data_IF_449062640473
#
_entry.id   IF_449062640473
#
_cell.length_a   1.000
_cell.length_b   1.000
_cell.length_c   1.000
_cell.angle_alpha   90.00
_cell.angle_beta   90.00
_cell.angle_gamma   90.00
#
_symmetry.space_group_name_H-M   'P 1'
#
loop_
_entity.id
_entity.type
_entity.pdbx_description
1 polymer ?
#
# COMPACT_ATOMS: atom_id res chain seq x y z
N UNK A 1 36.14 72.02 34.37
CA UNK A 1 37.39 72.29 34.41
C UNK A 1 38.16 71.69 33.18
N UNK A 2 39.63 72.05 32.43
CA UNK A 2 40.43 71.31 31.58
C UNK A 2 40.00 70.93 30.82
N UNK A 3 40.07 70.92 29.40
CA UNK A 3 41.19 70.93 28.39
C UNK A 3 42.05 69.48 28.70
N UNK A 4 42.36 69.62 26.95
CA UNK A 4 42.52 69.52 26.17
C UNK A 4 43.64 68.94 24.78
N UNK A 5 43.02 68.56 23.72
CA UNK A 5 44.15 68.00 21.99
C UNK A 5 45.04 66.89 22.29
N UNK A 6 46.21 66.34 21.62
CA UNK A 6 45.94 66.57 19.75
C UNK A 6 46.77 65.16 19.77
N UNK A 7 46.71 64.70 18.69
CA UNK A 7 47.36 64.67 17.46
C UNK A 7 49.01 64.84 17.12
N UNK A 8 49.69 64.23 16.22
CA UNK A 8 49.22 63.47 15.22
C UNK A 8 50.76 63.35 14.43
N UNK A 9 50.91 62.10 13.53
CA UNK A 9 52.20 61.56 12.30
C UNK A 9 52.02 60.21 12.49
N UNK A 10 52.41 59.29 11.56
CA UNK A 10 52.93 59.46 10.15
C UNK A 10 53.92 58.03 9.44
N UNK A 11 54.02 57.40 8.46
CA UNK A 11 53.81 57.42 7.16
C UNK A 11 53.92 56.55 6.40
N UNK A 12 54.68 56.87 5.68
CA UNK A 12 54.50 55.15 4.21
C UNK A 12 56.35 55.65 3.70
N UNK A 13 56.65 54.54 2.84
CA UNK A 13 55.72 53.84 0.96
C UNK A 13 55.96 52.18 0.79
N UNK A 14 56.34 52.50 -0.35
CA UNK A 14 56.56 50.83 -1.35
C UNK A 14 57.96 50.90 -2.01
N UNK A 15 58.41 50.11 -3.14
CA UNK A 15 58.05 47.98 -3.12
C UNK A 15 58.94 47.50 -3.83
N UNK A 16 58.98 46.14 -3.57
CA UNK A 16 59.30 45.21 -4.44
C UNK A 16 60.78 44.30 -4.46
N UNK A 17 61.24 43.60 -5.52
CA UNK A 17 60.86 43.30 -6.48
C UNK A 17 60.93 41.53 -6.44
N UNK A 18 61.21 40.61 -7.61
CA UNK A 18 61.60 39.16 -7.98
C UNK A 18 62.61 38.69 -8.42
N UNK A 19 61.95 37.51 -8.65
CA UNK A 19 62.96 36.28 -9.62
C UNK A 19 64.26 35.37 -9.02
N UNK A 20 64.54 34.29 -9.48
CA UNK A 20 65.52 33.36 -9.61
C UNK A 20 67.08 33.09 -8.95
N UNK A 21 67.37 31.65 -8.62
CA UNK A 21 67.44 30.75 -9.60
C UNK A 21 68.27 29.81 -9.54
N UNK A 22 68.43 28.25 -9.24
CA UNK A 22 69.73 27.36 -9.50
C UNK A 22 70.49 27.24 -8.13
N UNK A 23 71.59 26.77 -7.71
CA UNK A 23 71.54 24.96 -8.32
C UNK A 23 72.74 24.39 -7.46
N UNK A 24 72.86 23.42 -8.45
CA UNK A 24 74.08 22.58 -8.24
C UNK A 24 74.13 21.38 -6.95
N UNK A 25 74.89 20.22 -7.12
CA UNK A 25 75.36 19.24 -5.58
C UNK A 25 76.84 19.57 -5.50
N UNK A 26 77.44 18.64 -5.03
CA UNK A 26 77.53 16.82 -5.14
C UNK A 26 77.44 16.08 -4.12
N UNK A 27 76.89 14.85 -4.21
CA UNK A 27 78.06 13.69 -4.54
C UNK A 27 78.85 13.28 -3.57
N UNK A 28 79.26 11.62 -3.21
CA UNK A 28 79.84 10.87 -2.78
C UNK A 28 79.20 9.76 -1.79
N UNK A 29 79.55 8.45 -1.59
CA UNK A 29 79.32 7.15 -2.53
C UNK A 29 79.51 6.02 -1.67
N UNK A 30 78.86 5.06 -1.92
CA UNK A 30 79.02 3.83 -1.81
C UNK A 30 78.06 2.43 -1.82
N UNK A 31 77.40 1.67 -2.45
CA UNK A 31 78.32 0.71 -3.05
C UNK A 31 78.28 -1.04 -1.62
N UNK A 32 77.98 -2.13 -1.89
CA UNK A 32 77.41 -2.49 -3.51
C UNK A 32 76.44 -3.98 -2.77
N UNK A 33 75.75 -4.54 -3.42
CA UNK A 33 75.76 -5.47 -4.40
C UNK A 33 74.43 -6.70 -5.06
N UNK A 34 74.68 -7.15 -6.37
CA UNK A 34 74.00 -7.67 -6.87
C UNK A 34 73.29 -7.02 -8.06
N UNK A 35 73.16 -8.39 -9.39
CA UNK A 35 73.06 -7.42 -10.65
C UNK A 35 72.25 -8.16 -11.58
N UNK A 36 71.44 -7.72 -12.10
CA UNK A 36 70.76 -7.91 -13.72
C UNK A 36 70.02 -8.88 -14.20
N UNK A 37 68.89 -8.90 -14.57
CA UNK A 37 68.94 -9.29 -15.99
C UNK A 37 67.63 -8.05 -16.54
N UNK A 38 67.71 -8.07 -17.88
CA UNK A 38 66.77 -7.14 -18.18
C UNK A 38 65.88 -7.16 -19.28
N UNK A 39 64.41 -6.97 -19.50
CA UNK A 39 64.03 -6.58 -20.70
C UNK A 39 62.80 -5.91 -20.52
N UNK A 40 61.91 -5.44 -21.52
CA UNK A 40 61.48 -3.87 -21.58
C UNK A 40 60.46 -3.54 -21.58
N UNK A 41 59.79 -2.52 -21.29
CA UNK A 41 58.64 -1.38 -21.21
C UNK A 41 57.75 -1.29 -22.27
N UNK A 42 56.46 -1.22 -22.39
CA UNK A 42 55.36 -1.27 -23.37
C UNK A 42 54.58 -0.43 -22.86
N UNK A 43 54.64 0.93 -22.45
CA UNK A 43 54.18 1.85 -23.14
C UNK A 43 53.20 2.59 -21.69
N UNK A 44 52.17 3.27 -22.08
CA UNK A 44 50.78 3.75 -21.15
C UNK A 44 49.89 3.03 -21.43
N UNK A 45 49.44 2.75 -19.79
CA UNK A 45 48.28 2.04 -19.43
C UNK A 45 47.05 2.43 -20.72
N UNK A 46 46.32 1.74 -21.18
CA UNK A 46 45.14 1.89 -22.24
C UNK A 46 44.04 1.69 -21.49
N UNK A 47 43.59 0.79 -20.67
CA UNK A 47 42.34 0.37 -19.83
C UNK A 47 41.33 0.73 -18.94
N UNK A 48 42.18 2.15 -18.71
CA UNK A 48 40.94 3.32 -18.46
C UNK A 48 40.13 4.30 -18.88
N UNK A 49 39.57 3.61 -19.89
CA UNK A 49 38.51 4.12 -20.59
C UNK A 49 37.01 3.26 -21.42
N UNK A 50 37.41 1.60 -21.09
CA UNK A 50 36.28 0.65 -21.21
C UNK A 50 34.78 0.99 -20.89
N UNK A 51 33.63 1.78 -21.91
CA UNK A 51 32.38 2.16 -21.50
C UNK A 51 31.85 0.81 -21.18
N UNK A 52 30.74 0.68 -20.55
CA UNK A 52 29.76 -0.18 -19.99
C UNK A 52 29.30 -0.63 -21.07
N UNK A 53 29.53 -2.29 -21.02
CA UNK A 53 28.90 -3.38 -22.01
C UNK A 53 27.84 -3.23 -22.35
N UNK A 54 27.14 -3.65 -23.89
CA UNK A 54 25.45 -3.87 -23.44
C UNK A 54 24.84 -4.39 -23.20
N UNK A 55 25.33 -5.46 -22.41
CA UNK A 55 24.31 -6.40 -21.74
C UNK A 55 24.59 -5.43 -20.17
N UNK A 56 26.22 -4.94 -19.21
CA UNK A 56 25.82 -4.38 -18.21
C UNK A 56 25.34 -2.82 -18.24
N UNK A 57 24.81 -2.43 -19.80
CA UNK A 57 24.03 -1.65 -19.51
C UNK A 57 22.69 -1.84 -19.58
N UNK A 58 22.12 -2.78 -20.38
CA UNK A 58 20.64 -3.27 -20.70
C UNK A 58 20.32 -3.46 -19.29
N UNK A 59 21.00 -4.48 -18.56
CA UNK A 59 21.20 -5.28 -17.12
C UNK A 59 20.37 -3.81 -16.04
N UNK A 60 20.90 -2.93 -16.19
CA UNK A 60 20.58 -1.19 -15.56
C UNK A 60 20.14 -0.79 -15.68
N UNK A 61 19.38 -0.92 -16.96
CA UNK A 61 17.99 -0.09 -17.58
C UNK A 61 16.71 -1.07 -17.28
N UNK A 62 16.80 -2.23 -17.39
CA UNK A 62 15.69 -3.00 -16.82
C UNK A 62 15.72 -2.92 -15.42
N UNK A 63 16.61 -3.38 -14.65
CA UNK A 63 16.70 -2.72 -12.95
C UNK A 63 15.98 -1.37 -12.66
N UNK A 64 15.99 -0.68 -13.58
CA UNK A 64 15.70 1.01 -13.12
C UNK A 64 14.13 0.99 -13.26
N UNK A 65 13.32 0.14 -14.47
CA UNK A 65 12.17 0.43 -14.83
C UNK A 65 11.43 -0.80 -14.27
N UNK A 66 12.08 -2.03 -13.75
CA UNK A 66 11.57 -3.71 -12.75
C UNK A 66 11.11 -3.12 -11.50
N UNK A 67 11.84 -2.05 -10.73
CA UNK A 67 11.84 -1.70 -9.70
C UNK A 67 10.40 -0.67 -9.31
N UNK A 68 10.51 0.50 -10.08
CA UNK A 68 9.17 1.44 -10.15
C UNK A 68 7.80 0.52 -10.59
N UNK A 69 8.26 -0.66 -11.63
CA UNK A 69 6.77 -1.55 -12.11
C UNK A 69 6.28 -2.52 -11.28
N UNK A 70 7.31 -3.06 -10.36
CA UNK A 70 7.02 -3.93 -9.41
C UNK A 70 6.22 -3.42 -8.03
N UNK A 71 6.94 -1.87 -7.40
CA UNK A 71 6.30 -1.31 -6.46
C UNK A 71 5.01 -0.79 -6.99
N UNK A 72 4.52 -0.24 -8.17
CA UNK A 72 3.61 0.31 -8.58
C UNK A 72 2.22 -0.75 -8.49
N UNK A 73 3.10 -1.93 -9.38
CA UNK A 73 1.80 -2.58 -9.98
C UNK A 73 1.43 -3.62 -8.79
N UNK A 74 2.21 -4.14 -7.33
CA UNK A 74 2.30 -4.73 -6.12
C UNK A 74 1.53 -4.09 -5.35
N UNK A 75 2.17 -2.64 -5.12
CA UNK A 75 1.56 -1.87 -4.32
C UNK A 75 -0.04 -1.09 -4.67
N UNK A 76 0.17 -0.74 -5.70
CA UNK A 76 -1.19 -1.12 -6.28
C UNK A 76 -2.35 -1.92 -6.18
N UNK A 77 -1.77 -3.06 -6.60
CA UNK A 77 -2.75 -4.19 -6.59
C UNK A 77 -3.57 -4.65 -4.80
N UNK A 78 -2.21 -4.27 -3.62
CA UNK A 78 -2.29 -4.42 -2.70
C UNK A 78 -3.31 -3.66 -1.63
N UNK A 79 -3.48 -1.93 -2.13
CA UNK A 79 -3.79 -0.92 -1.80
C UNK A 79 -5.20 -1.23 -2.32
N UNK A 80 -5.67 -1.51 -3.95
CA UNK A 80 -6.68 -2.30 -4.72
C UNK A 80 -7.25 -3.10 -3.84
N UNK A 81 -7.06 -4.12 -3.21
CA UNK A 81 -7.31 -4.93 -2.58
C UNK A 81 -7.72 -4.59 -1.06
N UNK A 82 -6.93 -3.55 -0.74
CA UNK A 82 -7.24 -2.93 1.17
C UNK A 82 -8.76 -1.97 0.86
N UNK A 83 -8.91 -1.40 -0.46
CA UNK A 83 -10.18 -0.60 -0.37
C UNK A 83 -11.13 -1.34 -0.82
N UNK A 84 -10.88 -2.43 -1.43
CA UNK A 84 -12.41 -3.12 -2.10
C UNK A 84 -12.74 -4.39 -1.25
N UNK A 85 -11.79 -4.99 -0.38
CA UNK A 85 -12.46 -6.11 0.62
C UNK A 85 -13.25 -5.37 1.49
N UNK A 86 -12.51 -4.54 2.37
CA UNK A 86 -13.55 -3.95 3.04
C UNK A 86 -15.13 -3.12 2.66
N UNK A 87 -15.39 -2.75 1.50
CA UNK A 87 -15.79 -2.22 0.86
C UNK A 87 -16.53 -3.51 0.42
N UNK A 88 -16.89 -4.28 -0.28
CA UNK A 88 -17.41 -5.47 -0.83
C UNK A 88 -18.12 -5.95 0.97
N UNK A 89 -17.24 -6.46 1.66
CA UNK A 89 -17.84 -6.83 3.19
C UNK A 89 -18.60 -6.09 3.85
N UNK A 90 -18.28 -4.78 3.41
CA UNK A 90 -19.44 -3.65 4.31
C UNK A 90 -20.64 -3.43 3.48
N UNK A 91 -20.71 -3.61 2.05
CA UNK A 91 -21.89 -3.89 1.19
C UNK A 91 -22.65 -5.16 1.94
N UNK A 92 -21.79 -6.38 1.71
CA UNK A 92 -22.74 -7.30 1.90
C UNK A 92 -23.45 -7.63 3.60
N UNK A 93 -22.20 -7.41 4.25
CA UNK A 93 -23.11 -7.04 5.85
C UNK A 93 -24.56 -6.22 5.86
N UNK A 94 -24.19 -4.82 5.02
CA UNK A 94 -24.80 -3.66 4.89
C UNK A 94 -26.07 -4.43 4.44
N UNK A 95 -26.14 -4.79 3.75
CA UNK A 95 -27.34 -5.16 2.55
C UNK A 95 -27.86 -6.04 2.45
N UNK A 96 -27.09 -7.54 3.00
CA UNK A 96 -27.78 -8.62 2.59
C UNK A 96 -27.71 -9.85 1.02
N UNK A 97 -27.14 -8.92 0.19
CA UNK A 97 -26.68 -8.93 -1.24
C UNK A 97 -25.77 -8.17 -1.66
N UNK A 98 -24.85 -8.40 -2.54
CA UNK A 98 -24.23 -7.41 -3.76
C UNK A 98 -25.95 -7.50 -4.81
N UNK A 99 -25.53 -6.18 -5.70
CA UNK A 99 -25.94 -5.46 -6.63
C UNK A 99 -24.90 -5.71 -7.66
N UNK A 100 -24.83 -5.83 -9.10
CA UNK A 100 -23.79 -5.34 -9.84
C UNK A 100 -23.72 -3.89 -10.29
N UNK A 101 -24.67 -2.79 -9.96
CA UNK A 101 -24.58 -1.77 -9.91
C UNK A 101 -23.53 -0.83 -8.77
N UNK A 102 -24.10 -1.59 -7.45
CA UNK A 102 -22.68 -1.48 -6.20
C UNK A 102 -21.57 -2.18 -5.71
N UNK A 103 -21.42 -3.46 -7.06
CA UNK A 103 -20.17 -4.02 -7.29
C UNK A 103 -19.10 -3.27 -8.67
N UNK A 104 -19.90 -2.03 -9.10
CA UNK A 104 -19.13 -0.89 -9.96
C UNK A 104 -18.84 0.32 -8.74
N UNK A 105 -20.36 0.31 -8.04
CA UNK A 105 -19.34 1.34 -7.27
C UNK A 105 -18.51 0.87 -6.17
N UNK A 106 -18.28 -0.53 -5.22
CA UNK A 106 -16.93 -1.14 -4.59
C UNK A 106 -15.66 -0.94 -5.57
N UNK A 107 -15.58 -1.04 -7.06
CA UNK A 107 -14.26 -1.16 -7.55
C UNK A 107 -14.44 0.63 -8.01
N UNK A 108 -15.16 1.52 -8.37
CA UNK A 108 -15.06 2.99 -8.16
C UNK A 108 -14.19 3.68 -6.87
N UNK A 109 -14.95 2.86 -5.64
CA UNK A 109 -14.10 3.37 -4.19
C UNK A 109 -12.71 2.84 -4.37
N UNK A 110 -12.53 1.35 -4.82
CA UNK A 110 -10.66 0.98 -4.71
C UNK A 110 -10.89 1.67 -5.52
N UNK A 111 -10.49 1.72 -7.25
CA UNK A 111 -9.84 2.66 -7.84
C UNK A 111 -9.53 4.29 -7.48
N UNK A 112 -10.47 4.69 -6.63
CA UNK A 112 -9.93 6.37 -6.08
C UNK A 112 -9.85 6.30 -4.85
N UNK A 113 -9.46 5.24 -4.48
CA UNK A 113 -8.67 4.76 -2.84
C UNK A 113 -7.37 4.65 -3.40
N UNK A 114 -7.11 4.36 -4.46
CA UNK A 114 -5.49 3.90 -4.86
C UNK A 114 -4.84 5.22 -5.72
N UNK A 115 -6.41 5.55 -6.29
CA UNK A 115 -5.50 7.28 -6.92
C UNK A 115 -5.55 8.07 -6.10
N UNK A 116 -6.26 8.53 -4.91
CA UNK A 116 -6.31 9.59 -3.94
C UNK A 116 -5.04 9.64 -3.09
N UNK A 117 -4.31 8.21 -3.01
CA UNK A 117 -2.94 7.87 -2.13
C UNK A 117 -1.93 7.97 -3.13
N UNK A 118 -2.27 7.91 -4.44
CA UNK A 118 -1.06 8.12 -5.49
C UNK A 118 -0.77 9.25 -5.27
N UNK A 119 -1.57 9.89 -6.01
CA UNK A 119 -1.83 11.23 -5.97
C UNK A 119 -1.07 12.14 -4.96
N UNK A 120 -1.79 12.10 -3.73
CA UNK A 120 -1.01 12.67 -2.76
C UNK A 120 0.10 12.63 -1.66
N UNK A 121 0.68 11.38 -2.09
CA UNK A 121 2.14 10.56 -1.43
C UNK A 121 3.25 10.08 -2.51
N UNK A 122 2.79 10.17 -3.83
CA UNK A 122 3.86 9.68 -4.53
C UNK A 122 4.41 10.53 -5.48
N UNK A 123 5.52 10.71 -5.97
CA UNK A 123 6.92 9.68 -5.67
C UNK A 123 7.11 10.01 -3.55
N UNK A 124 7.34 9.26 -3.23
CA UNK A 124 8.17 8.96 -2.16
C UNK A 124 9.79 8.89 -2.71
N UNK A 125 9.95 10.29 -1.05
CA UNK A 125 11.40 9.43 -1.17
C UNK A 125 12.25 8.43 -1.09
N UNK A 126 13.57 8.10 -1.62
CA UNK A 126 14.48 7.09 -1.52
C UNK A 126 16.10 7.45 -2.31
N UNK A 127 16.35 6.19 -1.18
CA UNK A 127 17.90 6.07 -1.00
C UNK A 127 18.16 6.37 0.46
N UNK A 128 19.06 7.21 0.47
CA UNK A 128 19.67 8.12 1.80
C UNK A 128 18.72 9.08 2.15
N UNK A 129 17.55 8.93 3.21
CA UNK A 129 16.86 10.09 3.72
C UNK A 129 17.36 10.97 4.21
N UNK A 130 18.46 10.85 4.58
CA UNK A 130 19.02 12.37 5.52
C UNK A 130 19.52 13.11 4.73
N UNK A 131 20.40 12.77 3.23
CA UNK A 131 20.58 14.08 2.54
C UNK A 131 19.29 13.83 1.38
N UNK A 132 18.33 13.04 0.94
CA UNK A 132 16.96 13.49 0.17
C UNK A 132 16.77 14.88 1.46
N UNK A 133 16.10 14.42 2.25
CA UNK A 133 15.63 15.82 3.16
C UNK A 133 16.44 17.10 3.29
N UNK A 134 17.80 17.17 3.36
CA UNK A 134 18.63 18.46 2.95
C UNK A 134 18.87 18.46 1.84
N UNK A 135 18.36 18.17 0.91
CA UNK A 135 18.52 18.47 -0.04
C UNK A 135 16.60 19.51 -1.09
N UNK A 136 16.08 18.28 -0.43
CA UNK A 136 14.40 18.93 -1.02
C UNK A 136 13.47 18.89 0.36
N UNK A 137 13.78 19.08 1.52
CA UNK A 137 12.79 18.72 2.13
C UNK A 137 12.50 20.40 2.46
N UNK A 138 10.94 20.46 2.63
CA UNK A 138 10.41 21.68 2.80
C UNK A 138 10.57 22.03 4.52
N UNK A 139 10.53 23.57 4.55
CA UNK A 139 10.35 23.94 5.40
C UNK A 139 9.18 24.63 5.94
N UNK A 140 8.09 24.31 6.78
CA UNK A 140 6.78 25.06 7.38
C UNK A 140 5.88 24.82 6.67
N UNK A 141 4.73 24.98 6.22
CA UNK A 141 3.63 24.68 5.77
C UNK A 141 2.86 26.17 5.33
N UNK A 142 2.36 26.18 4.43
CA UNK A 142 1.87 27.51 3.87
C UNK A 142 -0.03 27.63 4.59
N UNK A 143 -0.32 28.92 5.45
CA UNK A 143 -1.01 28.95 5.86
C UNK A 143 -1.93 30.48 5.59
N UNK A 144 -1.71 30.84 4.57
CA UNK A 144 -2.25 32.29 4.19
C UNK A 144 -3.08 31.82 2.90
N UNK A 145 -4.67 32.09 3.92
CA UNK A 145 -5.69 31.53 2.96
C UNK A 145 -5.52 32.17 1.33
N UNK A 146 -6.29 31.81 0.79
CA UNK A 146 -6.79 32.31 -0.72
C UNK A 146 -5.27 32.66 -1.47
N UNK A 147 -3.70 32.52 -1.14
CA UNK A 147 -2.54 33.11 -2.16
C UNK A 147 -2.64 32.07 -3.14
N UNK A 148 -3.23 30.42 -3.21
CA UNK A 148 -3.41 30.03 -4.53
C UNK A 148 -4.31 31.03 -5.70
N UNK A 149 -4.96 31.98 -5.38
CA UNK A 149 -5.47 32.89 -6.35
C UNK A 149 -4.65 34.16 -6.83
N UNK A 150 -4.14 34.71 -5.65
CA UNK A 150 -3.00 35.27 -6.01
C UNK A 150 -2.27 34.80 -6.96
N UNK A 151 -1.57 33.54 -6.72
CA UNK A 151 -0.53 33.00 -7.44
C UNK A 151 -1.19 32.66 -8.84
N UNK A 152 -2.48 31.98 -9.09
CA UNK A 152 -2.87 32.07 -10.61
C UNK A 152 -3.35 33.40 -10.98
N UNK A 153 -3.52 34.73 -10.24
CA UNK A 153 -3.59 35.88 -11.41
C UNK A 153 -2.03 36.63 -11.37
N UNK A 154 -1.29 36.08 -10.80
CA UNK A 154 0.52 36.26 -11.17
C UNK A 154 1.07 35.78 -12.27
N UNK A 155 0.50 34.78 -12.50
CA UNK A 155 1.03 33.84 -12.95
C UNK A 155 0.30 33.75 -14.24
N UNK A 156 -0.73 33.92 -14.51
CA UNK A 156 -1.84 33.87 -15.73
C UNK A 156 -1.78 35.91 -16.28
N UNK A 157 -0.88 36.51 -15.65
CA UNK A 157 -0.83 38.18 -15.96
C UNK A 157 -0.36 37.71 -17.42
N UNK A 158 -1.42 38.40 -18.47
CA UNK A 158 -1.16 38.97 -20.02
C UNK A 158 -1.44 37.57 -20.79
N UNK A 159 -1.34 36.09 -20.03
CA UNK A 159 -1.62 35.45 -21.17
C UNK A 159 -3.34 35.23 -22.01
N UNK A 160 -3.23 34.61 -22.95
CA UNK A 160 -4.17 34.34 -23.66
C UNK A 160 -4.96 32.82 -22.99
N UNK A 161 -6.26 33.39 -23.15
CA UNK A 161 -6.86 32.21 -22.46
C UNK A 161 -6.76 30.56 -22.40
N UNK A 162 -6.42 30.03 -23.83
CA UNK A 162 -5.83 29.36 -23.87
C UNK A 162 -4.95 28.83 -22.82
N UNK A 163 -3.31 29.46 -22.76
CA UNK A 163 -2.43 29.45 -21.86
C UNK A 163 -2.59 29.75 -20.38
N UNK A 164 -3.80 30.49 -20.43
CA UNK A 164 -4.26 30.38 -18.43
C UNK A 164 -4.86 29.25 -18.55
N UNK A 165 -5.88 28.59 -18.95
CA UNK A 165 -6.32 27.28 -18.55
C UNK A 165 -5.36 26.30 -18.72
N UNK A 166 -4.06 26.47 -19.20
CA UNK A 166 -2.58 25.45 -18.67
C UNK A 166 -1.95 25.95 -17.86
N UNK A 167 -2.05 26.78 -17.00
CA UNK A 167 -0.92 27.07 -16.19
C UNK A 167 -0.58 26.44 -15.08
N UNK A 168 0.10 25.81 -14.09
CA UNK A 168 0.40 25.53 -13.57
C UNK A 168 -0.29 25.67 -12.20
N UNK A 169 -0.44 27.13 -11.88
CA UNK A 169 -1.40 27.61 -10.65
C UNK A 169 -2.66 27.18 -11.02
N UNK A 170 -3.47 27.45 -12.12
CA UNK A 170 -4.36 27.22 -12.74
C UNK A 170 -4.97 25.61 -12.78
N UNK A 171 -4.33 24.93 -12.81
CA UNK A 171 -4.36 23.58 -13.21
C UNK A 171 -4.21 22.80 -11.35
N UNK A 172 -3.46 23.64 -10.59
CA UNK A 172 -3.05 23.24 -9.27
C UNK A 172 -4.71 22.95 -8.44
N UNK A 173 -5.28 24.20 -8.35
CA UNK A 173 -6.67 24.58 -8.04
C UNK A 173 -7.44 24.04 -8.97
N UNK A 174 -7.83 23.53 -9.67
CA UNK A 174 -8.59 22.47 -10.32
C UNK A 174 -8.62 21.52 -10.33
N UNK A 175 -7.61 20.52 -10.24
CA UNK A 175 -7.27 19.12 -9.71
C UNK A 175 -7.51 18.85 -8.65
N UNK A 176 -7.18 20.04 -7.57
CA UNK A 176 -7.54 19.58 -6.00
C UNK A 176 -9.28 19.34 -5.97
N UNK A 177 -10.01 20.52 -6.59
CA UNK A 177 -11.28 20.51 -6.28
C UNK A 177 -12.30 19.19 -7.17
N UNK A 178 -11.21 18.69 -8.38
CA UNK A 178 -11.83 17.38 -9.20
C UNK A 178 -11.26 16.51 -8.43
N UNK A 179 -9.68 16.47 -7.73
CA UNK A 179 -9.87 15.30 -7.00
C UNK A 179 -10.74 14.85 -6.16
N UNK A 180 -11.51 16.03 -5.23
CA UNK A 180 -12.65 15.34 -4.49
C UNK A 180 -14.00 15.30 -4.37
N UNK A 181 -14.44 15.55 -5.73
CA UNK A 181 -15.74 15.27 -6.58
C UNK A 181 -16.02 14.08 -5.96
N UNK A 182 -15.20 13.18 -6.80
CA UNK A 182 -15.64 11.61 -6.14
C UNK A 182 -15.88 11.23 -4.96
N UNK A 183 -14.85 11.94 -3.82
CA UNK A 183 -15.12 11.76 -2.81
C UNK A 183 -16.52 12.59 -2.17
N UNK A 184 -16.94 13.56 -2.15
CA UNK A 184 -18.13 14.06 -2.77
C UNK A 184 -19.52 13.01 -3.07
N UNK A 185 -19.13 12.45 -4.41
CA UNK A 185 -20.12 11.63 -4.82
C UNK A 185 -20.36 10.18 -4.27
N UNK A 186 -19.30 9.78 -4.03
CA UNK A 186 -19.23 8.69 -3.45
C UNK A 186 -20.17 8.10 -1.67
N UNK A 187 -19.78 9.34 -0.73
CA UNK A 187 -19.98 9.61 0.06
C UNK A 187 -21.15 9.92 0.40
N UNK A 188 -21.97 11.17 -0.52
CA UNK A 188 -23.32 11.41 -0.33
C UNK A 188 -24.59 9.97 -1.06
N UNK A 189 -24.34 9.75 -2.02
CA UNK A 189 -24.95 8.56 -2.93
C UNK A 189 -24.30 7.16 -2.65
N UNK A 190 -23.34 6.94 -2.40
CA UNK A 190 -22.77 5.20 -2.36
C UNK A 190 -23.23 4.83 -0.82
N UNK A 191 -22.39 5.56 -0.18
CA UNK A 191 -22.14 5.21 1.55
C UNK A 191 -24.03 6.16 1.98
N UNK A 192 -24.93 7.36 1.39
CA UNK A 192 -25.83 7.37 1.69
C UNK A 192 -25.79 8.86 2.77
N UNK A 193 -24.77 9.55 2.82
CA UNK A 193 -24.87 10.45 3.87
C UNK A 193 -25.43 12.17 3.46
N UNK A 194 -25.76 13.36 4.84
CA UNK A 194 -25.70 14.14 4.06
C UNK A 194 -24.69 15.09 3.54
N UNK A 195 -25.30 16.06 2.76
CA UNK A 195 -24.29 17.14 2.22
C UNK A 195 -23.36 17.71 3.51
N UNK A 196 -23.94 18.17 4.34
CA UNK A 196 -22.92 17.97 5.79
C UNK A 196 -21.77 17.55 6.32
N UNK A 197 -22.28 16.40 6.11
CA UNK A 197 -21.59 15.18 6.86
C UNK A 197 -20.47 14.74 5.39
N UNK A 198 -21.11 14.71 4.47
CA UNK A 198 -20.00 14.79 3.20
C UNK A 198 -18.75 15.69 3.13
N UNK A 199 -19.20 16.34 3.48
CA UNK A 199 -18.18 17.79 3.24
C UNK A 199 -17.16 17.98 4.42
N UNK A 200 -17.62 17.96 5.71
CA UNK A 200 -16.92 17.72 6.70
C UNK A 200 -16.12 16.11 6.81
N UNK A 201 -16.45 15.53 5.97
CA UNK A 201 -15.90 14.34 5.71
C UNK A 201 -14.62 14.24 4.78
N UNK A 202 -14.78 15.14 3.84
CA UNK A 202 -13.53 15.74 2.56
C UNK A 202 -12.88 16.54 3.33
N UNK A 203 -13.16 17.82 4.36
CA UNK A 203 -12.28 18.73 4.74
C UNK A 203 -11.13 17.57 5.78
N UNK A 204 -12.28 16.81 6.68
CA UNK A 204 -11.28 15.96 7.88
C UNK A 204 -10.07 14.96 7.06
N UNK A 205 -10.71 14.35 5.66
CA UNK A 205 -9.58 13.36 4.62
C UNK A 205 -8.32 14.15 4.18
N UNK A 206 -8.82 15.91 3.57
CA UNK A 206 -7.59 16.62 3.43
C UNK A 206 -6.71 17.19 4.44
N UNK A 207 -7.49 17.82 5.79
CA UNK A 207 -6.45 18.09 6.70
C UNK A 207 -5.71 16.16 6.97
N UNK A 208 -5.94 15.58 7.08
CA UNK A 208 -5.25 14.04 6.95
C UNK A 208 -4.02 14.31 5.97
N UNK A 209 -4.44 14.07 4.86
CA UNK A 209 -3.43 14.46 3.27
C UNK A 209 -2.42 15.33 3.79
N UNK A 210 -2.86 16.05 4.28
CA UNK A 210 -2.22 17.75 4.20
C UNK A 210 -1.23 17.40 5.69
N UNK A 211 -2.12 16.60 6.69
CA UNK A 211 -1.10 16.00 7.86
C UNK A 211 0.05 15.14 7.82
N UNK A 212 -0.07 14.42 6.93
CA UNK A 212 0.71 13.34 6.09
C UNK A 212 1.91 13.68 5.40
N UNK A 213 1.35 14.92 4.59
CA UNK A 213 2.35 15.09 3.78
C UNK A 213 3.43 16.44 4.88
N UNK A 214 3.10 17.06 5.88
CA UNK A 214 3.96 17.86 6.72
C UNK A 214 4.98 16.95 7.49
N UNK A 215 4.15 16.10 8.25
CA UNK A 215 4.89 15.09 9.07
C UNK A 215 5.48 14.31 8.39
N UNK A 216 5.54 14.07 7.13
CA UNK A 216 6.80 13.05 6.24
C UNK A 216 6.42 11.97 6.85
N UNK A 217 4.55 11.55 6.64
CA UNK A 217 4.11 10.43 6.53
C UNK A 217 4.46 9.84 8.28
N UNK A 218 3.77 10.88 9.24
CA UNK A 218 3.53 10.47 10.82
C UNK A 218 5.57 10.51 11.19
N UNK A 219 6.50 10.90 10.62
CA UNK A 219 7.92 10.66 11.05
C UNK A 219 8.82 9.08 10.29
N UNK A 220 8.07 8.82 9.19
CA UNK A 220 8.30 7.62 8.27
C UNK A 220 9.34 8.24 7.97
N UNK A 221 9.28 9.67 7.03
CA UNK A 221 10.49 10.47 6.61
C UNK A 221 10.52 11.55 7.56
N UNK A 222 12.21 11.77 7.34
CA UNK A 222 12.70 12.87 8.59
C UNK A 222 11.98 14.23 8.50
N UNK A 223 11.45 14.35 7.19
CA UNK A 223 10.73 15.63 6.76
C UNK A 223 9.71 15.79 6.43
N UNK A 224 8.93 17.04 5.98
CA UNK A 224 8.44 17.72 5.02
C UNK A 224 8.76 17.43 3.83
N UNK A 225 7.88 16.45 2.93
CA UNK A 225 8.56 16.09 1.11
C UNK A 225 7.64 16.58 0.06
N UNK A 226 6.55 17.81 0.38
CA UNK A 226 5.74 18.54 0.21
C UNK A 226 5.71 19.89 1.11
N UNK A 227 5.27 20.53 0.04
CA UNK A 227 3.74 22.08 0.75
C UNK A 227 2.92 20.98 1.57
N UNK A 228 2.45 21.57 2.68
CA UNK A 228 1.44 21.49 3.53
C UNK A 228 0.68 22.60 3.36
N UNK A 229 -0.67 22.87 2.57
CA UNK A 229 -1.13 23.69 2.15
C UNK A 229 -2.96 23.99 2.88
N UNK A 230 -3.01 25.22 3.28
CA UNK A 230 -4.79 25.54 3.52
C UNK A 230 -5.29 25.89 2.36
N UNK A 231 -5.14 26.12 1.22
CA UNK A 231 -5.57 26.23 -0.12
C UNK A 231 -6.06 24.88 -0.49
N UNK A 232 -4.92 23.88 -0.30
CA UNK A 232 -5.48 22.55 -0.83
C UNK A 232 -6.76 21.74 -0.19
N UNK A 233 -6.61 22.13 1.29
CA UNK A 233 -7.59 22.27 2.21
C UNK A 233 -8.88 22.17 1.59
N UNK A 234 -9.25 24.00 1.35
CA UNK A 234 -10.29 24.59 0.60
C UNK A 234 -10.76 23.74 -0.56
N UNK A 235 -9.55 23.87 -1.44
CA UNK A 235 -10.28 23.25 -2.66
C UNK A 235 -10.73 21.85 -2.67
N UNK A 236 -10.11 21.42 -1.50
CA UNK A 236 -10.42 19.44 -1.79
C UNK A 236 -11.86 19.59 -0.97
N UNK A 237 -12.12 20.47 -0.11
CA UNK A 237 -12.88 20.45 0.81
C UNK A 237 -14.31 21.11 0.00
N UNK A 238 -14.12 21.95 -0.55
CA UNK A 238 -14.91 22.69 -2.19
C UNK A 238 -15.36 21.00 -3.60
N UNK A 239 -14.35 20.47 -3.45
CA UNK A 239 -14.71 19.15 -4.35
C UNK A 239 -15.91 17.83 -3.69
N UNK A 240 -15.32 18.15 -2.58
CA UNK A 240 -16.34 17.44 -1.43
C UNK A 240 -17.72 17.95 -1.45
N UNK A 241 -17.85 19.08 -1.41
CA UNK A 241 -19.15 19.95 -1.56
C UNK A 241 -19.84 19.62 -2.98
N UNK A 242 -19.06 19.92 -4.04
CA UNK A 242 -19.49 19.87 -5.18
C UNK A 242 -19.71 18.88 -5.81
N UNK A 243 -18.89 17.88 -5.48
CA UNK A 243 -19.71 16.22 -5.45
C UNK A 243 -20.94 15.82 -4.94
N UNK A 244 -20.86 16.13 -3.51
CA UNK A 244 -21.85 16.01 -2.74
C UNK A 244 -23.32 16.65 -3.07
N UNK A 245 -23.15 17.73 -4.12
CA UNK A 245 -24.35 18.23 -4.14
C UNK A 245 -24.52 17.75 -6.29
N UNK A 246 -23.64 17.59 -6.80
CA UNK A 246 -23.60 16.35 -8.31
C UNK A 246 -24.27 14.85 -8.27
N UNK A 247 -23.98 14.31 -6.85
CA UNK A 247 -23.72 12.88 -6.76
C UNK A 247 -25.41 12.43 -6.65
N UNK A 248 -26.74 13.04 -6.37
CA UNK A 248 -28.04 12.56 -7.04
C UNK A 248 -28.56 12.59 -8.36
N UNK A 249 -27.67 13.03 -9.53
CA UNK A 249 -27.85 13.11 -10.35
C UNK A 249 -26.46 12.09 -11.14
N UNK A 250 -25.32 11.98 -10.78
CA UNK A 250 -24.58 11.37 -11.45
C UNK A 250 -24.93 9.85 -11.05
N UNK A 251 -24.87 9.59 -9.45
CA UNK A 251 -25.57 7.86 -9.09
C UNK A 251 -26.89 8.10 -9.11
N UNK A 252 -27.90 8.62 -10.07
CA UNK A 252 -28.90 8.46 -10.04
C UNK A 252 -29.85 6.95 -10.69
N UNK A 253 -28.70 6.44 -11.36
CA UNK A 253 -28.63 4.94 -11.85
C UNK A 253 -28.51 3.61 -10.16
N UNK A 254 -28.16 4.36 -9.16
CA UNK A 254 -27.71 3.49 -8.55
C UNK A 254 -28.68 3.05 -7.47
N UNK A 255 -28.77 1.84 -6.82
CA UNK A 255 -30.04 1.68 -6.36
C UNK A 255 -30.12 2.42 -4.79
N UNK A 256 -30.77 2.97 -4.00
CA UNK A 256 -30.78 3.74 -2.92
C UNK A 256 -30.28 2.88 -1.85
N UNK A 257 -29.95 3.31 -0.86
CA UNK A 257 -28.80 2.47 0.63
C UNK A 257 -30.45 1.67 1.34
N UNK A 258 -31.61 2.77 1.39
CA UNK A 258 -32.63 1.96 2.32
C UNK A 258 -33.64 1.34 1.69
N UNK A 259 -33.52 0.85 0.36
CA UNK A 259 -33.98 -0.06 -0.87
C UNK A 259 -33.63 -1.07 -0.20
N UNK A 260 -32.23 -0.90 -0.18
CA UNK A 260 -31.51 -2.18 -0.23
C UNK A 260 -31.66 -2.62 1.20
N UNK A 261 -31.60 -2.09 2.10
CA UNK A 261 -31.50 -2.15 3.50
C UNK A 261 -32.56 -3.03 4.04
N UNK A 262 -34.07 -2.43 3.76
CA UNK A 262 -34.81 -2.80 3.82
C UNK A 262 -35.38 -4.26 3.86
N UNK A 263 -34.77 -4.40 2.43
CA UNK A 263 -34.28 -6.01 1.84
C UNK A 263 -33.12 -6.47 2.43
N UNK A 264 -32.93 -6.22 3.81
CA UNK A 264 -31.31 -7.33 4.34
C UNK A 264 -31.53 -8.19 4.64
N UNK A 265 -32.91 -8.58 5.63
CA UNK A 265 -32.65 -9.54 6.35
C UNK A 265 -33.67 -10.98 5.25
N UNK A 266 -34.29 -10.80 3.92
CA UNK A 266 -34.38 -11.88 3.18
C UNK A 266 -33.66 -13.16 3.01
N UNK A 267 -34.03 -13.92 3.08
CA UNK A 267 -33.24 -15.02 3.13
C UNK A 267 -33.03 -15.65 1.14
N UNK A 268 -31.73 -15.51 1.28
CA UNK A 268 -31.40 -15.77 -0.11
C UNK A 268 -30.54 -17.46 -0.72
N UNK A 269 -31.05 -17.47 -2.07
CA UNK A 269 -30.01 -19.03 -2.41
C UNK A 269 -28.45 -18.67 -2.10
N UNK A 270 -28.20 -20.22 -1.92
CA UNK A 270 -26.71 -20.50 -2.10
C UNK A 270 -26.31 -20.35 -3.55
N UNK A 271 -25.73 -18.99 -4.53
CA UNK A 271 -25.40 -19.14 -5.37
C UNK A 271 -23.69 -19.51 -5.37
N UNK A 272 -23.30 -19.91 -6.72
CA UNK A 272 -21.72 -20.33 -6.75
C UNK A 272 -21.00 -18.89 -6.90
N UNK A 273 -21.33 -17.66 -7.23
CA UNK A 273 -20.58 -16.58 -7.13
C UNK A 273 -20.39 -16.03 -5.17
N UNK A 274 -21.85 -16.26 -4.97
CA UNK A 274 -21.97 -15.93 -3.17
C UNK A 274 -20.91 -16.94 -2.53
N UNK A 275 -20.72 -17.92 -2.92
CA UNK A 275 -20.02 -19.30 -2.47
C UNK A 275 -18.29 -18.72 -3.03
N UNK A 276 -18.13 -18.67 -3.64
CA UNK A 276 -16.59 -18.19 -4.28
C UNK A 276 -16.13 -17.25 -3.43
N UNK A 277 -16.74 -15.48 -3.51
CA UNK A 277 -16.70 -14.63 -2.90
C UNK A 277 -16.64 -14.98 -0.88
N UNK A 278 -17.10 -15.82 -0.73
CA UNK A 278 -17.13 -16.26 0.69
C UNK A 278 -15.85 -16.77 0.92
N UNK A 279 -15.06 -17.69 -0.25
CA UNK A 279 -13.73 -18.07 -0.06
C UNK A 279 -12.75 -16.91 -0.69
N UNK A 280 -12.85 -16.23 -1.20
CA UNK A 280 -12.23 -15.21 -1.59
C UNK A 280 -12.24 -14.16 -0.41
N UNK A 281 -13.14 -13.93 0.25
CA UNK A 281 -13.58 -13.23 1.75
C UNK A 281 -11.98 -13.72 2.59
N UNK A 282 -11.99 -15.31 2.94
CA UNK A 282 -11.51 -16.03 3.72
C UNK A 282 -9.77 -15.83 3.12
N UNK A 283 -9.68 -16.25 1.94
CA UNK A 283 -8.22 -16.01 1.67
C UNK A 283 -7.77 -14.62 1.46
N UNK A 284 -8.03 -13.33 0.99
CA UNK A 284 -7.61 -12.34 1.45
C UNK A 284 -7.85 -11.81 2.99
N UNK A 285 -8.72 -12.29 4.19
CA UNK A 285 -8.59 -12.14 5.29
C UNK A 285 -7.37 -12.84 6.19
N UNK A 286 -6.60 -13.92 5.22
CA UNK A 286 -5.44 -14.43 6.03
C UNK A 286 -4.34 -13.76 5.63
N UNK A 287 -3.96 -13.61 4.10
CA UNK A 287 -2.87 -13.02 3.38
C UNK A 287 -2.77 -11.05 3.91
N UNK A 288 -4.08 -10.71 4.07
CA UNK A 288 -3.76 -9.17 4.93
C UNK A 288 -3.86 -9.07 6.17
N UNK A 289 -4.18 -10.40 6.69
CA UNK A 289 -3.85 -10.22 8.99
C UNK A 289 -2.19 -10.56 8.52
N UNK A 290 -1.58 -11.42 7.48
CA UNK A 290 -0.56 -11.93 7.80
C UNK A 290 0.74 -10.96 7.22
N UNK A 291 -0.12 -9.90 6.26
CA UNK A 291 1.19 -8.89 5.74
C UNK A 291 0.98 -7.39 6.74
N UNK A 292 0.08 -7.73 7.01
CA UNK A 292 -0.44 -6.17 8.41
C UNK A 292 0.65 -6.84 9.59
N UNK A 293 0.21 -8.06 9.74
CA UNK A 293 1.23 -8.39 11.58
C UNK A 293 3.10 -8.47 11.08
N UNK A 294 3.22 -8.58 9.86
CA UNK A 294 4.75 -8.36 9.45
C UNK A 294 5.17 -7.38 9.43
N UNK A 295 4.54 -6.45 8.73
CA UNK A 295 4.76 -5.05 8.98
C UNK A 295 4.84 -4.56 10.31
N UNK A 296 3.66 -4.27 10.79
CA UNK A 296 3.68 -3.85 12.36
C UNK A 296 5.25 -4.46 13.09
N UNK A 297 5.51 -5.87 13.01
CA UNK A 297 6.10 -6.44 13.76
C UNK A 297 7.77 -5.50 13.16
N UNK A 298 7.86 -5.25 12.00
CA UNK A 298 9.05 -4.73 11.45
C UNK A 298 9.44 -3.44 11.42
N UNK A 299 7.93 -2.41 11.53
CA UNK A 299 8.26 -1.41 12.09
C UNK A 299 8.25 -1.30 13.50
N UNK A 300 7.90 -2.00 14.02
CA UNK A 300 8.31 -2.25 16.41
C UNK A 300 9.66 -1.92 16.05
N UNK A 301 9.90 -3.09 15.65
CA UNK A 301 11.82 -3.25 15.59
C UNK A 301 12.85 -2.23 15.11
N UNK A 302 12.43 -1.70 13.52
CA UNK A 302 12.77 -0.40 13.15
C UNK A 302 12.70 0.77 14.48
N UNK A 303 11.72 0.72 14.98
CA UNK A 303 11.28 1.84 16.16
C UNK A 303 12.24 1.94 17.46
N UNK A 304 12.62 0.20 17.46
CA UNK A 304 13.35 0.27 18.80
C UNK A 304 14.78 0.06 18.10
N UNK A 305 15.34 0.57 16.82
CA UNK A 305 16.96 0.81 16.35
C UNK A 305 17.26 -0.88 16.29
N UNK A 306 16.08 -1.86 16.45
CA UNK A 306 16.75 -3.34 15.99
C UNK A 306 16.84 -3.59 14.53
N UNK A 307 18.03 -4.76 13.76
CA UNK A 307 18.23 -5.01 13.06
C UNK A 307 16.69 -5.60 12.50
N UNK A 308 16.60 -5.35 11.39
CA UNK A 308 15.48 -6.23 10.39
C UNK A 308 16.20 -7.61 10.08
N UNK A 309 15.28 -8.56 9.88
CA UNK A 309 15.77 -9.93 9.42
C UNK A 309 15.29 -10.26 8.03
N UNK A 310 16.50 -10.29 7.74
CA UNK A 310 16.80 -10.74 5.82
C UNK A 310 16.41 -11.75 6.08
N UNK A 311 14.93 -12.17 5.89
CA UNK A 311 14.27 -13.74 5.79
C UNK A 311 13.26 -13.84 6.90
N UNK A 312 12.14 -14.92 5.90
CA UNK A 312 11.43 -15.38 7.17
C UNK A 312 11.81 -16.06 8.53
N UNK A 313 12.31 -15.46 9.75
CA UNK A 313 12.53 -16.09 10.47
C UNK A 313 11.23 -16.78 11.84
N UNK A 314 11.52 -16.99 12.41
CA UNK A 314 10.55 -17.75 13.62
C UNK A 314 9.48 -16.96 13.62
N UNK A 315 9.68 -15.58 13.64
CA UNK A 315 8.83 -14.56 14.60
C UNK A 315 8.38 -13.79 12.97
N UNK A 316 8.83 -14.45 12.20
CA UNK A 316 8.12 -13.54 10.56
C UNK A 316 6.95 -14.58 10.64
N UNK A 317 7.32 -16.06 10.97
CA UNK A 317 6.43 -17.27 10.15
C UNK A 317 5.33 -17.26 11.10
N UNK A 318 5.53 -17.17 12.41
CA UNK A 318 4.54 -16.99 13.93
C UNK A 318 3.34 -15.77 13.45
N UNK A 319 3.63 -14.75 12.96
CA UNK A 319 2.96 -13.96 13.01
C UNK A 319 2.53 -13.17 11.55
N UNK A 320 2.92 -13.96 10.47
CA UNK A 320 2.78 -13.73 8.71
C UNK A 320 2.34 -14.82 8.83
N UNK A 321 2.19 -15.92 9.24
CA UNK A 321 1.57 -17.40 8.85
C UNK A 321 1.06 -18.26 9.79
N UNK A 322 1.59 -18.52 10.60
CA UNK A 322 0.64 -19.18 11.68
C UNK A 322 -0.38 -18.74 12.73
N UNK A 323 -0.11 -17.31 13.16
CA UNK A 323 -1.42 -16.73 13.73
C UNK A 323 -2.52 -16.00 12.69
N UNK A 324 -2.11 -15.70 11.72
CA UNK A 324 -3.40 -16.00 10.40
C UNK A 324 -4.46 -16.81 10.56
N UNK A 325 -3.55 -18.59 9.97
CA UNK A 325 -3.89 -19.33 10.13
C UNK A 325 -4.63 -19.85 11.10
N UNK A 326 -4.18 -19.65 12.55
CA UNK A 326 -5.07 -20.09 13.59
C UNK A 326 -6.49 -19.14 13.66
N UNK A 327 -6.23 -17.81 13.42
CA UNK A 327 -7.24 -16.84 13.25
C UNK A 327 -8.44 -17.39 12.52
N UNK A 328 -8.21 -17.58 11.51
CA UNK A 328 -9.30 -17.12 9.80
C UNK A 328 -9.71 -18.80 9.58
N UNK A 329 -8.64 -19.99 9.81
CA UNK A 329 -9.42 -21.22 9.82
C UNK A 329 -9.76 -21.98 11.01
N UNK A 330 -9.26 -21.99 12.30
CA UNK A 330 -9.10 -22.50 13.39
C UNK A 330 -10.41 -22.52 14.30
N UNK A 331 -9.95 -20.77 14.54
CA UNK A 331 -10.97 -20.19 15.60
C UNK A 331 -12.58 -20.33 14.86
N UNK A 332 -12.97 -20.15 13.36
CA UNK A 332 -14.28 -19.89 13.04
C UNK A 332 -14.80 -21.11 13.17
N UNK A 333 -14.17 -21.99 13.04
CA UNK A 333 -14.85 -23.83 13.37
C UNK A 333 -15.64 -24.03 14.95
N UNK A 334 -14.79 -23.28 15.49
CA UNK A 334 -15.26 -23.52 16.92
C UNK A 334 -16.24 -22.69 17.49
N UNK A 335 -16.70 -21.64 16.59
CA UNK A 335 -17.94 -20.55 16.76
C UNK A 335 -18.94 -20.68 15.98
N UNK A 336 -19.94 -21.02 17.11
CA UNK A 336 -21.36 -20.66 16.24
C UNK A 336 -21.67 -22.05 15.31
N UNK A 337 -21.75 -21.65 13.87
CA UNK A 337 -21.91 -22.72 13.07
C UNK A 337 -20.80 -23.36 12.68
N UNK A 338 -19.82 -22.98 12.82
CA UNK A 338 -18.43 -23.45 12.10
C UNK A 338 -18.16 -22.59 10.47
N UNK A 339 -18.67 -21.70 10.23
CA UNK A 339 -18.83 -20.64 9.36
C UNK A 339 -17.44 -20.24 9.36
N UNK A 340 -16.73 -19.90 8.46
CA UNK A 340 -15.72 -19.21 7.96
C UNK A 340 -15.90 -17.61 8.19
N UNK A 341 -14.99 -16.53 8.37
CA UNK A 341 -15.62 -15.19 8.52
C UNK A 341 -15.55 -15.04 6.82
N UNK A 342 -15.22 -15.30 5.63
CA UNK A 342 -15.72 -14.63 4.67
C UNK A 342 -17.10 -15.40 4.40
N UNK A 343 -17.39 -16.80 5.09
CA UNK A 343 -18.62 -17.22 4.95
C UNK A 343 -19.50 -16.69 5.60
N UNK A 344 -19.77 -16.25 7.07
CA UNK A 344 -20.50 -15.35 7.75
C UNK A 344 -20.72 -13.96 7.35
N UNK A 345 -19.39 -13.17 6.21
CA UNK A 345 -19.74 -12.06 5.79
C UNK A 345 -20.56 -11.78 4.49
N UNK A 346 -20.54 -13.31 3.98
CA UNK A 346 -21.54 -13.43 2.43
C UNK A 346 -22.76 -14.24 3.61
N UNK A 347 -23.65 -14.26 5.33
CA UNK A 347 -24.37 -14.95 5.37
C UNK A 347 -24.35 -16.22 5.14
N UNK A 348 -23.60 -16.83 5.13
CA UNK A 348 -23.61 -18.06 4.46
C UNK A 348 -23.04 -19.12 5.62
N UNK A 349 -24.00 -20.10 6.33
CA UNK A 349 -24.33 -21.05 7.36
C UNK A 349 -24.14 -22.65 7.12
N UNK A 350 -23.06 -23.67 7.38
CA UNK A 350 -23.20 -24.79 7.44
C UNK A 350 -24.07 -25.46 8.02
N UNK A 351 -25.10 -26.21 7.86
CA UNK A 351 -25.57 -27.53 8.37
C UNK A 351 -25.74 -28.77 8.22
N UNK A 352 -26.29 -29.81 9.19
CA UNK A 352 -26.45 -31.50 8.92
C UNK A 352 -27.68 -31.79 9.19
N UNK A 353 -28.33 -32.27 8.62
CA UNK A 353 -29.63 -32.32 8.32
C UNK A 353 -30.48 -30.90 8.96
N UNK A 354 -30.44 -30.00 8.79
CA UNK A 354 -30.58 -28.77 8.82
C UNK A 354 -30.15 -28.15 10.26
N UNK A 355 -29.82 -29.22 11.05
CA UNK A 355 -29.38 -28.61 12.46
C UNK A 355 -27.79 -28.11 12.47
N UNK A 356 -27.09 -27.52 13.81
CA UNK A 356 -26.26 -27.07 13.55
C UNK A 356 -25.07 -28.34 13.89
N UNK A 357 -23.86 -28.50 13.59
CA UNK A 357 -23.05 -29.85 13.67
C UNK A 357 -22.57 -29.81 14.65
N UNK A 358 -22.16 -31.13 15.10
CA UNK A 358 -21.59 -31.52 16.46
C UNK A 358 -19.89 -30.26 16.16
N UNK A 359 -18.84 -30.65 17.50
CA UNK A 359 -17.81 -30.36 17.18
C UNK A 359 -17.11 -31.54 15.97
N UNK A 360 -17.32 -32.32 16.32
CA UNK A 360 -16.28 -33.13 15.14
C UNK A 360 -17.07 -32.91 13.78
N UNK A 361 -18.19 -32.69 13.64
CA UNK A 361 -18.31 -32.08 12.01
C UNK A 361 -17.92 -31.13 12.07
N UNK A 362 -17.76 -30.10 12.48
CA UNK A 362 -17.15 -28.81 12.18
C UNK A 362 -15.84 -28.87 11.95
N UNK A 363 -14.99 -29.81 12.63
CA UNK A 363 -13.64 -29.80 12.35
C UNK A 363 -13.31 -30.78 11.53
N UNK A 364 -14.13 -31.90 10.85
CA UNK A 364 -13.70 -32.48 10.05
C UNK A 364 -13.97 -31.61 8.70
N UNK A 365 -15.38 -30.61 8.72
CA UNK A 365 -15.12 -30.07 7.50
C UNK A 365 -13.98 -28.46 6.96
N UNK A 366 -13.62 -28.18 8.44
CA UNK A 366 -12.54 -27.51 7.92
C UNK A 366 -11.23 -28.14 8.04
N UNK A 367 -11.01 -29.38 8.38
CA UNK A 367 -9.82 -30.24 7.97
C UNK A 367 -9.94 -30.73 6.43
N UNK A 368 -11.39 -30.68 5.81
CA UNK A 368 -11.37 -30.91 4.34
C UNK A 368 -12.20 -29.98 3.24
N UNK A 369 -11.35 -28.77 3.61
CA UNK A 369 -11.53 -27.20 3.13
C UNK A 369 -10.24 -26.05 3.85
N UNK A 370 -10.61 -24.99 4.26
CA UNK A 370 -9.60 -23.71 4.25
C UNK A 370 -8.73 -24.02 5.40
N UNK A 371 -8.98 -24.69 6.19
CA UNK A 371 -8.02 -25.49 7.05
C UNK A 371 -6.69 -26.26 6.73
N UNK A 372 -6.74 -27.26 5.38
CA UNK A 372 -6.16 -27.91 4.92
C UNK A 372 -5.23 -27.24 3.84
N UNK A 373 -6.09 -26.15 3.39
CA UNK A 373 -5.01 -25.00 2.12
C UNK A 373 -4.40 -24.51 2.92
N UNK A 374 -4.47 -23.98 4.11
CA UNK A 374 -3.42 -23.37 5.38
C UNK A 374 -2.71 -24.04 6.09
N UNK A 375 -3.22 -25.47 5.97
CA UNK A 375 -1.86 -26.13 6.60
C UNK A 375 -0.75 -26.68 5.55
N UNK A 376 -1.17 -26.13 4.32
CA UNK A 376 0.11 -26.51 3.48
C UNK A 376 0.78 -25.09 3.35
N UNK A 377 0.13 -24.44 2.94
CA UNK A 377 0.99 -22.64 3.49
C UNK A 377 1.60 -22.80 5.05
N UNK A 378 0.86 -22.98 5.64
CA UNK A 378 2.22 -23.46 7.12
C UNK A 378 3.41 -23.82 6.76
N UNK A 379 2.99 -25.18 6.24
CA UNK A 379 4.42 -26.09 6.13
C UNK A 379 5.38 -25.62 4.70
N UNK A 380 5.02 -24.63 3.57
CA UNK A 380 5.72 -24.50 2.85
C UNK A 380 6.09 -22.77 3.11
N UNK A 381 5.97 -22.34 4.12
CA UNK A 381 6.47 -20.84 4.51
C UNK A 381 7.16 -21.04 5.46
N UNK A 382 7.44 -22.16 6.20
CA UNK A 382 9.00 -22.83 6.99
C UNK A 382 10.09 -22.31 7.23
N UNK A 383 10.61 -21.46 8.08
CA UNK A 383 11.82 -21.17 8.21
C UNK A 383 13.13 -22.24 7.47
N UNK A 384 14.31 -21.48 7.67
CA UNK A 384 15.29 -22.64 7.47
C UNK A 384 15.67 -23.01 8.95
N UNK A 385 16.82 -24.09 8.31
CA UNK A 385 17.48 -24.58 9.53
C UNK A 385 16.40 -26.06 10.01
N UNK A 386 15.35 -26.53 9.30
CA UNK A 386 14.99 -27.42 9.62
C UNK A 386 14.71 -28.78 9.72
N UNK A 387 15.26 -29.91 10.17
CA UNK A 387 15.64 -31.06 9.54
C UNK A 387 14.56 -31.59 7.87
N UNK A 388 15.97 -32.46 7.32
CA UNK A 388 15.70 -32.48 5.46
C UNK A 388 14.52 -33.28 5.45
N UNK A 389 13.70 -33.81 6.14
CA UNK A 389 12.41 -34.99 5.78
C UNK A 389 11.26 -34.04 5.86
N UNK A 390 11.04 -32.75 6.32
CA UNK A 390 10.47 -31.63 6.90
C UNK A 390 10.59 -30.86 5.78
N UNK A 391 11.96 -30.65 5.26
CA UNK A 391 12.15 -29.85 3.88
C UNK A 391 11.57 -30.28 2.63
N UNK A 392 11.71 -31.29 2.75
CA UNK A 392 11.17 -32.20 1.55
C UNK A 392 9.08 -31.77 1.72
N UNK A 393 8.52 -32.07 2.23
CA UNK A 393 7.37 -32.14 2.67
C UNK A 393 7.12 -30.49 2.41
N UNK A 394 7.74 -29.42 2.91
CA UNK A 394 7.80 -27.67 2.26
C UNK A 394 7.78 -27.79 1.06
N UNK A 395 8.80 -28.46 0.32
CA UNK A 395 9.05 -28.09 -1.30
C UNK A 395 7.76 -28.55 -1.79
N UNK A 396 7.00 -29.51 -1.59
CA UNK A 396 5.81 -29.80 -2.04
C UNK A 396 4.03 -29.64 -1.56
N UNK A 397 4.70 -28.91 -0.21
CA UNK A 397 3.45 -28.18 0.24
C UNK A 397 2.71 -27.26 -0.65
N UNK A 398 3.73 -26.19 -1.49
CA UNK A 398 3.55 -24.84 -1.99
C UNK A 398 2.39 -25.54 -3.45
N UNK A 399 3.18 -26.71 -4.25
CA UNK A 399 2.37 -27.09 -5.33
C UNK A 399 0.70 -27.65 -4.65
N UNK A 400 0.90 -28.36 -3.80
CA UNK A 400 -0.57 -29.00 -3.36
C UNK A 400 -1.35 -28.04 -2.73
N UNK A 401 -0.83 -26.79 -2.07
CA UNK A 401 -1.78 -25.55 -1.55
C UNK A 401 -2.82 -25.46 -2.78
N UNK A 402 -1.92 -24.53 -3.98
CA UNK A 402 -2.19 -24.78 -5.33
C UNK A 402 -3.03 -25.39 -6.08
N UNK A 403 -3.13 -26.90 -6.49
CA UNK A 403 -3.43 -27.24 -6.25
C UNK A 403 -4.74 -27.54 -5.42
N UNK A 404 -4.79 -27.72 -4.42
CA UNK A 404 -6.38 -27.95 -3.30
C UNK A 404 -6.86 -26.64 -3.08
N UNK A 405 -6.63 -25.37 -3.92
CA UNK A 405 -7.02 -24.38 -4.02
C UNK A 405 -8.26 -24.23 -5.30
N UNK A 406 -7.62 -24.73 -6.54
CA UNK A 406 -7.91 -25.03 -7.80
C UNK A 406 -9.23 -25.50 -7.59
N UNK A 407 -8.87 -26.78 -6.91
CA UNK A 407 -10.13 -28.04 -6.97
C UNK A 407 -11.19 -27.71 -5.86
N UNK A 408 -10.84 -26.87 -4.71
CA UNK A 408 -11.97 -26.10 -4.07
C UNK A 408 -12.86 -25.31 -4.70
N UNK A 409 -12.42 -24.25 -5.30
CA UNK A 409 -12.92 -23.32 -6.25
C UNK A 409 -13.98 -23.95 -7.38
N UNK A 410 -12.86 -24.90 -8.00
CA UNK A 410 -13.84 -25.58 -8.94
C UNK A 410 -14.64 -27.01 -9.02
N UNK A 411 -14.79 -26.76 -8.07
CA UNK A 411 -16.08 -27.89 -6.99
C UNK A 411 -17.28 -27.26 -6.44
N UNK A 412 -17.01 -25.98 -6.26
CA UNK A 412 -18.69 -25.70 -5.78
C UNK A 412 -19.66 -25.59 -6.88
N UNK A 413 -19.53 -25.42 -8.14
CA UNK A 413 -20.66 -25.46 -9.29
C UNK A 413 -20.91 -26.71 -9.34
N UNK A 414 -20.32 -27.79 -9.41
CA UNK A 414 -20.25 -29.38 -9.60
C UNK A 414 -20.82 -29.79 -8.42
N UNK A 415 -21.11 -29.40 -7.08
CA UNK A 415 -21.52 -30.08 -5.95
C UNK A 415 -23.02 -29.81 -5.56
N UNK A 416 -23.65 -30.71 -5.18
CA UNK A 416 -25.20 -30.43 -5.03
C UNK A 416 -25.37 -29.03 -3.69
N UNK A 417 -26.37 -28.13 -3.97
CA UNK A 417 -26.68 -27.53 -3.29
C UNK A 417 -24.93 -25.78 -2.90
N UNK A 418 -24.16 -26.93 -4.03
CA UNK A 418 -23.01 -25.80 -4.28
C UNK A 418 -22.30 -25.95 -2.85
N UNK A 419 -22.17 -27.08 -2.12
CA UNK A 419 -21.90 -27.25 -0.74
C UNK A 419 -20.07 -27.65 -0.93
N UNK A 420 -19.67 -27.86 -2.03
CA UNK A 420 -17.83 -27.37 -2.38
C UNK A 420 -17.22 -29.23 -1.77
N UNK A 421 -16.42 -29.41 -1.67
CA UNK A 421 -14.98 -30.22 -1.32
C UNK A 421 -15.88 -30.55 0.21
N UNK A 422 -15.24 -29.39 1.18
CA UNK A 422 -15.64 -29.60 2.30
C UNK A 422 -17.26 -29.73 2.74
N UNK A 423 -18.00 -29.74 2.14
CA UNK A 423 -19.48 -30.14 2.11
C UNK A 423 -19.74 -31.16 1.89
N UNK A 424 -18.93 -31.93 1.00
CA UNK A 424 -19.11 -33.07 0.34
C UNK A 424 -18.45 -33.49 1.39
N UNK A 425 -16.95 -33.69 1.65
CA UNK A 425 -16.43 -34.91 2.33
C UNK A 425 -17.57 -34.99 3.97
N UNK A 426 -17.61 -33.86 4.64
CA UNK A 426 -18.20 -33.62 6.10
C UNK A 426 -19.61 -33.85 5.47
N UNK A 427 -20.48 -34.10 4.51
CA UNK A 427 -21.75 -34.21 4.63
C UNK A 427 -22.45 -32.76 4.88
N UNK A 428 -21.81 -31.93 5.00
CA UNK A 428 -22.46 -30.83 5.20
C UNK A 428 -22.89 -29.65 4.33
N UNK A 429 -24.06 -29.67 4.07
CA UNK A 429 -25.11 -28.04 3.26
C UNK A 429 -24.97 -27.14 3.81
N UNK A 430 -24.76 -26.45 2.63
CA UNK A 430 -24.87 -24.67 3.01
C UNK A 430 -26.05 -24.24 3.07
N UNK A 431 -26.56 -23.31 3.79
CA UNK A 431 -27.48 -22.62 3.71
C UNK A 431 -27.63 -20.94 3.67
N UNK A 432 -28.52 -20.20 3.43
CA UNK A 432 -28.70 -19.11 4.26
C UNK A 432 -28.48 -18.85 5.62
N UNK A 433 -27.37 -18.11 6.44
CA UNK A 433 -28.01 -17.57 7.83
C UNK A 433 -28.86 -17.01 8.36
N UNK A 434 -29.88 -16.51 7.32
CA UNK A 434 -31.17 -16.03 7.14
C UNK A 434 -32.46 -17.16 7.22
N UNK A 435 -31.88 -18.32 6.65
CA UNK A 435 -32.82 -18.98 6.42
C UNK A 435 -33.69 -19.52 8.44
N UNK A 436 -34.97 -19.12 8.79
CA UNK A 436 -35.78 -19.38 9.61
C UNK A 436 -35.69 -21.08 9.24
N UNK A 437 -35.66 -22.03 10.47
CA UNK A 437 -35.53 -23.32 10.63
C UNK A 437 -37.38 -23.49 10.02
N UNK A 438 -37.86 -24.31 8.83
CA UNK A 438 -39.22 -24.99 9.09
C UNK A 438 -38.98 -25.67 10.03
N UNK A 439 -39.98 -25.31 11.21
CA UNK A 439 -40.50 -26.26 12.06
C UNK A 439 -41.13 -27.69 11.47
N UNK A 440 -40.39 -28.90 11.63
CA UNK A 440 -41.31 -30.32 10.89
C UNK A 440 -42.41 -29.83 11.71
N UNK A 441 -43.70 -30.08 10.52
CA UNK A 441 -45.42 -30.30 10.72
C UNK A 441 -45.09 -32.19 10.74
#
# INVERSE_FOLDING_TARGET
MTTDRTSTVGGRPRPGPRRRSRGAGPVVVGRDTGARDAEPDPGPDRDARRAPSRAGRSLRVTDRWTWPAYVGLLGGALLFAAFLVPALAWQYRRYGRLSGRRLLGAAAVAVYGVALVAYTLLPLPSGDLARWCAQYGVAGAELVPFHSLADVRRDTAGLGLGATLRSTAVLQVVFNVVLFVPWGVLVRRYLGRGVLVTTLSGLLVSLLVETTQYTGIFGIIPCSYRVADVDDVLTNTLGALLGALAAPLLLRWMPRAGELEARREEARPVTVWRRWLGMLLDALLVTALGVVLQVAYRTVLYALGRPLPDGADWAQWLLGTLVPFVVVFVVPTFLGSGASWGQRTVWLAPRWAGRRGTTGQRVARASAGGALWGAFGLLSDLPAGIPAAVGVAASVAAPLAALFAVVSVVAVPFTRSRRGLSGAVSGAELVDAREVPVSPR
#
